data_IF_208418236874
#
_entry.id   IF_208418236874
#
_cell.length_a   1.000
_cell.length_b   1.000
_cell.length_c   1.000
_cell.angle_alpha   90.00
_cell.angle_beta   90.00
_cell.angle_gamma   90.00
#
_symmetry.space_group_name_H-M   'P 1'
#
loop_
_entity.id
_entity.type
_entity.pdbx_description
1 polymer ?
#
# COMPACT_ATOMS: atom_id res chain seq x y z
N UNK A 1 4.21 8.04 1.05
CA UNK A 1 3.59 7.11 0.29
C UNK A 1 4.29 6.92 -1.06
N UNK A 2 5.18 7.87 -1.76
CA UNK A 2 5.46 7.97 -2.79
C UNK A 2 5.82 6.83 -3.81
N UNK A 3 6.47 5.47 -3.56
CA UNK A 3 6.69 3.88 -3.64
C UNK A 3 5.07 3.75 -3.90
N UNK A 4 4.19 3.74 -3.47
CA UNK A 4 2.94 3.06 -3.79
C UNK A 4 2.02 3.97 -5.13
N UNK A 5 2.64 5.30 -5.04
CA UNK A 5 2.01 6.12 -5.82
C UNK A 5 2.99 5.64 -7.10
N UNK A 6 4.33 5.80 -7.21
CA UNK A 6 4.79 5.45 -8.35
C UNK A 6 5.09 3.90 -8.62
N UNK A 7 4.60 2.70 -7.82
CA UNK A 7 5.07 1.79 -8.09
C UNK A 7 6.27 1.42 -8.68
N UNK A 8 7.40 1.74 -7.68
CA UNK A 8 8.55 1.40 -7.96
C UNK A 8 9.09 0.68 -6.85
N UNK A 9 9.59 -0.44 -7.00
CA UNK A 9 10.12 -1.84 -6.54
C UNK A 9 11.30 -0.98 -5.42
N UNK A 10 11.91 -0.14 -5.25
CA UNK A 10 12.85 -0.14 -4.61
C UNK A 10 12.27 0.44 -3.25
N UNK A 11 11.69 1.92 -3.74
CA UNK A 11 10.57 2.15 -2.44
C UNK A 11 9.94 1.43 -2.00
N UNK A 12 9.17 0.42 -2.59
CA UNK A 12 8.03 -0.29 -1.90
C UNK A 12 8.95 -1.08 -0.98
N UNK A 13 10.41 -1.94 -1.45
CA UNK A 13 11.39 -2.29 -0.48
C UNK A 13 11.64 -1.41 0.68
N UNK A 14 11.56 -0.33 0.60
CA UNK A 14 12.09 0.40 2.14
C UNK A 14 10.63 0.77 2.45
N UNK A 15 9.29 1.11 2.12
CA UNK A 15 8.25 1.42 3.16
C UNK A 15 7.51 -0.17 3.37
N UNK A 16 7.73 -1.17 2.54
CA UNK A 16 7.18 -2.69 3.35
C UNK A 16 7.75 -3.70 3.83
N UNK A 17 8.05 -3.73 5.43
CA UNK A 17 8.80 -4.86 6.36
C UNK A 17 8.79 -5.79 5.14
N UNK A 18 9.81 -6.64 5.05
CA UNK A 18 9.64 -7.89 4.52
C UNK A 18 8.80 -8.88 5.10
N UNK A 19 8.18 -9.27 6.11
CA UNK A 19 7.13 -9.95 6.15
C UNK A 19 5.68 -9.56 6.15
N UNK A 20 6.06 -8.28 5.23
CA UNK A 20 4.58 -7.52 5.25
C UNK A 20 3.78 -8.50 4.10
N UNK A 21 2.26 -8.25 4.73
CA UNK A 21 1.44 -9.06 3.84
C UNK A 21 -0.04 -8.23 2.99
N UNK A 22 -0.51 -8.48 2.00
CA UNK A 22 -1.17 -7.33 1.18
C UNK A 22 -2.34 -7.96 0.94
N UNK A 23 -3.56 -7.88 1.22
CA UNK A 23 -4.80 -8.55 1.45
C UNK A 23 -6.27 -7.46 1.52
N UNK A 24 -7.15 -8.06 0.40
CA UNK A 24 -8.20 -7.58 0.70
C UNK A 24 -9.13 -7.99 -0.65
N UNK A 25 -9.79 -7.20 -0.61
CA UNK A 25 -11.33 -7.17 -1.86
C UNK A 25 -11.48 -6.19 -2.65
N UNK A 26 -11.53 -6.99 -3.63
CA UNK A 26 -11.67 -5.76 -5.00
C UNK A 26 -13.28 -6.36 -5.26
N UNK A 27 -14.21 -5.65 -5.58
CA UNK A 27 -15.44 -6.21 -5.06
C UNK A 27 -15.85 -7.89 -4.89
N UNK A 28 -16.04 -8.76 -5.04
CA UNK A 28 -16.32 -9.97 -5.28
C UNK A 28 -14.60 -10.75 -4.70
N UNK A 29 -13.69 -10.26 -5.45
CA UNK A 29 -12.68 -10.82 -5.83
C UNK A 29 -11.43 -11.03 -4.46
N UNK A 30 -11.42 -11.71 -3.58
CA UNK A 30 -9.92 -12.28 -2.88
C UNK A 30 -9.05 -12.20 -3.60
N UNK A 31 -7.74 -11.15 -3.11
CA UNK A 31 -6.56 -10.90 -3.38
C UNK A 31 -5.21 -11.18 -2.12
N UNK A 32 -4.68 -11.63 -2.11
CA UNK A 32 -3.69 -11.98 -0.80
C UNK A 32 -2.12 -12.36 -1.95
N UNK A 33 -1.27 -11.13 -1.21
CA UNK A 33 0.08 -10.92 -1.64
C UNK A 33 0.63 -10.83 -0.74
N UNK A 34 2.42 -11.64 -0.90
CA UNK A 34 3.48 -11.12 -0.05
C UNK A 34 3.79 -10.03 -0.82
N UNK A 35 4.82 -9.79 0.44
CA UNK A 35 5.49 -8.41 -0.16
C UNK A 35 6.40 -8.36 -1.82
N UNK A 36 6.73 -9.79 -1.50
CA UNK A 36 7.96 -9.69 -2.72
C UNK A 36 6.85 -9.68 -4.05
N UNK A 37 5.84 -10.94 -4.10
CA UNK A 37 4.67 -10.56 -5.10
C UNK A 37 4.08 -9.24 -5.80
N UNK A 38 3.95 -8.35 -4.41
CA UNK A 38 2.82 -6.93 -4.56
C UNK A 38 4.25 -6.38 -5.15
N UNK A 39 5.33 -6.71 -5.15
CA UNK A 39 6.46 -5.34 -5.26
C UNK A 39 6.53 -6.02 -6.90
N UNK A 40 6.46 -7.19 -7.42
CA UNK A 40 6.29 -7.46 -8.39
C UNK A 40 5.80 -7.23 -9.18
N UNK A 41 4.46 -7.15 -9.27
CA UNK A 41 2.86 -6.66 -9.28
C UNK A 41 3.19 -5.01 -9.88
N UNK A 42 3.62 -4.48 -8.86
CA UNK A 42 3.85 -3.13 -9.12
C UNK A 42 4.95 -3.03 -10.31
N UNK A 43 5.61 -3.74 -10.43
CA UNK A 43 6.89 -3.29 -11.19
C UNK A 43 6.39 -3.67 -12.86
N UNK A 44 5.34 -4.53 -13.10
CA UNK A 44 4.98 -4.86 -14.63
C UNK A 44 4.06 -3.55 -14.69
N UNK A 45 3.53 -3.15 -13.48
CA UNK A 45 2.37 -2.06 -13.63
C UNK A 45 3.18 -0.80 -13.84
N UNK A 46 4.74 -0.95 -13.42
CA UNK A 46 5.28 0.73 -13.33
C UNK A 46 5.08 1.52 -14.45
N UNK A 47 5.16 1.03 -15.64
CA UNK A 47 4.88 1.85 -17.10
C UNK A 47 3.43 2.81 -17.29
N UNK A 48 2.02 1.53 -16.72
CA UNK A 48 1.19 2.32 -16.62
C UNK A 48 0.96 3.37 -16.02
N UNK A 49 1.41 3.60 -14.94
CA UNK A 49 1.56 4.48 -13.69
C UNK A 49 2.47 5.93 -14.00
N UNK A 50 3.49 5.16 -14.60
CA UNK A 50 4.18 6.35 -15.31
C UNK A 50 3.60 6.79 -16.61
N UNK A 51 2.73 6.37 -17.51
CA UNK A 51 1.81 6.88 -18.13
C UNK A 51 0.54 7.68 -18.05
N UNK A 52 0.63 7.99 -16.64
CA UNK A 52 -0.37 9.52 -16.22
C UNK A 52 -1.79 8.22 -15.84
N UNK A 53 -2.06 7.41 -15.43
CA UNK A 53 -2.96 6.96 -14.71
C UNK A 53 -3.72 7.87 -13.60
N UNK A 54 -4.75 8.06 -13.55
CA UNK A 54 -5.26 8.80 -12.28
C UNK A 54 -5.04 8.63 -11.43
N UNK A 55 -4.02 9.02 -10.62
CA UNK A 55 -4.11 8.87 -9.09
C UNK A 55 -4.41 10.00 -7.87
N UNK A 56 -5.15 9.79 -7.25
CA UNK A 56 -5.14 10.39 -6.00
C UNK A 56 -5.15 9.36 -4.40
N UNK A 57 -4.56 10.75 -3.57
CA UNK A 57 -4.49 9.82 -2.67
C UNK A 57 -4.59 10.73 -1.16
N UNK A 58 -5.49 10.59 -0.02
CA UNK A 58 -5.30 11.47 0.58
C UNK A 58 -5.80 9.89 2.18
N UNK A 59 -4.81 10.64 3.28
CA UNK A 59 -4.38 10.32 4.74
C UNK A 59 -6.00 10.56 5.31
N UNK A 60 -6.77 9.46 5.68
CA UNK A 60 -7.92 10.04 6.46
C UNK A 60 -7.77 9.96 7.86
N UNK A 61 -7.08 9.35 8.16
CA UNK A 61 -6.86 9.09 9.94
C UNK A 61 -5.68 8.38 10.39
N UNK A 62 -5.17 8.45 11.60
CA UNK A 62 -3.79 7.90 11.77
C UNK A 62 -4.17 7.78 13.14
N UNK A 63 -4.20 6.11 13.84
CA UNK A 63 -4.14 6.32 15.57
C UNK A 63 -2.75 5.46 15.62
N UNK A 64 -2.03 6.25 16.59
CA UNK A 64 -0.78 5.48 16.96
C UNK A 64 -0.86 5.39 18.66
N UNK A 65 -0.31 4.21 18.88
CA UNK A 65 0.47 4.29 20.26
C UNK A 65 2.16 3.15 20.34
N UNK A 66 2.50 4.30 21.06
CA UNK A 66 4.09 4.09 20.85
C UNK A 66 4.68 3.92 19.49
N UNK A 67 5.23 2.37 19.21
CA UNK A 67 5.79 2.17 17.97
C UNK A 67 4.76 0.95 16.94
N UNK A 68 3.64 1.29 17.12
CA UNK A 68 2.85 0.60 16.43
C UNK A 68 1.33 1.57 16.08
N UNK A 69 1.13 1.54 14.91
CA UNK A 69 -0.20 2.74 14.24
C UNK A 69 -0.67 2.20 13.24
N UNK A 70 -2.11 2.51 12.88
CA UNK A 70 -2.44 2.10 12.10
C UNK A 70 -2.88 3.40 11.29
N UNK A 71 -2.97 3.36 9.74
CA UNK A 71 -3.28 4.54 9.04
C UNK A 71 -4.32 3.99 8.03
N UNK A 72 -5.44 4.88 7.85
CA UNK A 72 -6.42 4.73 6.70
C UNK A 72 -6.21 6.02 6.10
N UNK A 73 -6.11 5.15 4.18
CA UNK A 73 -5.96 5.62 3.03
C UNK A 73 -6.97 5.57 2.22
N UNK A 74 -7.50 6.53 1.81
CA UNK A 74 -8.51 6.76 0.53
C UNK A 74 -8.00 7.01 -0.51
N UNK A 75 -8.02 6.17 -1.98
CA UNK A 75 -7.31 6.21 -2.85
C UNK A 75 -7.83 5.72 -3.90
N UNK A 76 -7.90 6.84 -5.33
CA UNK A 76 -8.48 6.39 -6.29
C UNK A 76 -7.35 6.15 -7.26
N UNK A 77 -7.00 5.30 -8.09
CA UNK A 77 -5.88 4.35 -9.06
C UNK A 77 -6.49 3.43 -9.81
N UNK A 78 -6.26 3.81 -11.22
CA UNK A 78 -6.53 2.77 -12.44
C UNK A 78 -8.11 2.88 -12.36
N UNK A 79 -8.83 3.43 -12.07
CA UNK A 79 -10.33 4.08 -12.12
C UNK A 79 -11.58 3.80 -11.18
N UNK A 80 -10.42 3.32 -10.33
CA UNK A 80 -10.93 2.55 -9.20
C UNK A 80 -10.99 3.08 -7.42
N UNK A 81 -11.80 3.30 -6.80
CA UNK A 81 -11.61 3.79 -5.30
C UNK A 81 -11.33 2.60 -4.54
N UNK A 82 -10.18 2.85 -3.89
CA UNK A 82 -10.02 2.25 -2.82
C UNK A 82 -9.68 2.57 -1.36
N UNK A 83 -10.42 1.84 -0.51
CA UNK A 83 -9.34 2.21 1.27
C UNK A 83 -8.49 1.05 1.69
N UNK A 84 -7.57 1.57 1.89
CA UNK A 84 -6.42 1.13 2.60
C UNK A 84 -6.21 1.36 4.07
N UNK A 85 -6.00 0.10 4.82
CA UNK A 85 -6.16 0.31 6.31
C UNK A 85 -4.38 -0.36 6.14
N UNK A 86 -3.27 0.28 6.41
CA UNK A 86 -1.94 0.36 6.92
C UNK A 86 -1.28 -0.34 8.51
N UNK A 87 -1.17 -1.05 8.60
CA UNK A 87 -0.60 -1.13 10.23
C UNK A 87 1.06 -1.35 9.84
N UNK A 88 1.27 -0.30 10.90
CA UNK A 88 2.78 0.29 10.70
C UNK A 88 3.47 -0.22 12.07
N UNK A 89 4.78 -0.31 11.91
CA UNK A 89 5.45 -0.61 13.27
C UNK A 89 6.90 0.45 13.07
N UNK A 90 7.24 0.56 14.14
CA UNK A 90 8.40 1.84 13.90
C UNK A 90 9.72 0.66 14.14
N UNK A 91 10.89 1.53 13.11
CA UNK A 91 11.91 0.37 13.07
C UNK A 91 12.99 0.92 14.09
N UNK A 92 13.84 0.02 14.48
CA UNK A 92 14.78 0.80 15.72
C UNK A 92 15.89 1.65 15.24
N UNK A 93 16.00 1.65 13.76
CA UNK A 93 16.94 2.41 13.19
C UNK A 93 16.38 4.07 12.95
N UNK A 94 15.21 4.36 13.04
CA UNK A 94 13.54 5.08 13.29
C UNK A 94 13.43 4.91 12.05
N UNK A 95 12.20 5.75 11.22
CA UNK A 95 10.69 5.95 10.12
C UNK A 95 10.25 4.41 10.51
N UNK A 96 9.52 4.88 9.63
CA UNK A 96 7.81 3.50 9.76
C UNK A 96 8.16 2.81 8.74
N UNK A 97 7.67 1.06 8.97
CA UNK A 97 7.48 0.47 7.75
C UNK A 97 5.73 -0.20 8.11
N UNK A 98 5.69 -0.26 6.61
CA UNK A 98 4.07 -1.05 7.05
C UNK A 98 4.60 -2.45 7.07
N UNK A 99 3.73 -2.97 8.19
CA UNK A 99 3.41 -4.54 7.98
C UNK A 99 2.73 -5.08 7.62
N UNK A 100 1.32 -4.36 7.10
CA UNK A 100 0.33 -5.47 6.91
C UNK A 100 -0.12 -4.37 6.62
N UNK A 101 -0.83 -4.46 4.55
CA UNK A 101 -1.81 -3.71 4.25
C UNK A 101 -3.45 -4.40 4.05
N UNK A 102 -4.46 -4.21 4.58
CA UNK A 102 -5.63 -4.72 3.95
C UNK A 102 -6.63 -3.48 3.50
N UNK A 103 -7.21 -4.44 2.20
CA UNK A 103 -7.77 -2.91 1.04
C UNK A 103 -8.56 -3.38 0.95
N UNK A 104 -10.00 -2.35 0.37
CA UNK A 104 -11.38 -2.66 -0.12
C UNK A 104 -11.42 -1.99 -1.13
N UNK A 105 -11.73 -2.07 -2.45
CA UNK A 105 -12.12 -1.58 -3.33
C UNK A 105 -13.42 -2.00 -3.61
N UNK A 106 -14.78 -1.24 -3.89
CA UNK A 106 -16.10 -1.92 -4.53
C UNK A 106 -16.03 -2.32 -5.94
N UNK A 107 -16.95 -3.47 -6.24
CA UNK A 107 -16.96 -3.71 -7.41
C UNK A 107 -17.22 -2.40 -8.60
#
# INVERSE_FOLDING_TARGET
MDGMHACDPAKLDVAFHPTARIQGYRGAEWRGLTREEFVGYCARLGSRAAAGGAFDMRIVSIDRAGRAAVVKVAMRWNGRDYVDFLSMIRRDEGGWSISEKTFHAPA
#
